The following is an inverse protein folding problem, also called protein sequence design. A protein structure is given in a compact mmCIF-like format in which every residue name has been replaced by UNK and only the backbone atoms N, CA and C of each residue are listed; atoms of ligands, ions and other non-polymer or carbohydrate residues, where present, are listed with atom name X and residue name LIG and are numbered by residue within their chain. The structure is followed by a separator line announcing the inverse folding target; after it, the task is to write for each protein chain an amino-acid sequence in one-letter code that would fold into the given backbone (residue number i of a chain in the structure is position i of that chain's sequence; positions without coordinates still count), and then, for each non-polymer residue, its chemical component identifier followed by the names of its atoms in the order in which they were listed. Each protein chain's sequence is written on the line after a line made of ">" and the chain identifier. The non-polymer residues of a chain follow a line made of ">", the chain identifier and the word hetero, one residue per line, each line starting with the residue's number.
data_IF_544039611517
#
_entry.id   IF_544039611517
#
_cell.length_a   1.000
_cell.length_b   1.000
_cell.length_c   1.000
_cell.angle_alpha   90.00
_cell.angle_beta   90.00
_cell.angle_gamma   90.00
#
_symmetry.space_group_name_H-M   'P 1'
#
loop_
_entity.id
_entity.type
_entity.pdbx_description
1 polymer ?
#
# COMPACT_ATOMS: atom_id res chain seq x y z
N UNK A 1 -10.25 10.11 22.16
CA UNK A 1 -11.12 8.99 22.47
C UNK A 1 -10.55 7.62 21.76
N UNK A 2 -9.56 6.67 22.77
CA UNK A 2 -8.45 5.79 22.33
C UNK A 2 -9.92 4.46 21.67
N UNK A 3 -9.91 4.21 21.06
CA UNK A 3 -11.07 3.26 20.17
C UNK A 3 -10.18 1.54 20.27
N UNK A 4 -9.89 1.12 21.53
CA UNK A 4 -9.33 -0.12 21.48
C UNK A 4 -10.27 -0.95 20.42
N UNK A 5 -9.43 -1.16 20.02
CA UNK A 5 -9.55 -2.07 18.69
C UNK A 5 -10.76 -3.60 19.15
N UNK A 6 -11.73 -3.46 19.16
CA UNK A 6 -12.28 -4.80 19.41
C UNK A 6 -12.19 -6.10 18.07
N UNK A 7 -11.12 -7.18 18.37
CA UNK A 7 -11.44 -7.96 17.46
C UNK A 7 -12.74 -8.96 17.36
N UNK A 8 -12.96 -9.71 16.24
CA UNK A 8 -14.02 -10.21 15.91
C UNK A 8 -14.21 -11.19 16.67
N UNK A 9 -12.59 -12.03 16.92
CA UNK A 9 -12.55 -13.21 17.89
C UNK A 9 -13.16 -12.69 19.60
N UNK A 10 -13.72 -11.75 19.60
CA UNK A 10 -13.99 -11.17 21.20
C UNK A 10 -15.57 -11.04 20.90
N UNK A 11 -16.26 -11.06 19.82
CA UNK A 11 -17.46 -10.48 19.73
C UNK A 11 -18.96 -12.01 20.28
N UNK A 12 -18.60 -12.58 20.46
CA UNK A 12 -19.61 -14.22 21.31
C UNK A 12 -21.07 -13.49 20.58
N UNK A 13 -21.94 -15.02 20.55
CA UNK A 13 -23.39 -15.00 20.31
C UNK A 13 -23.84 -14.42 21.57
N UNK A 14 -24.59 -13.46 21.63
CA UNK A 14 -25.48 -13.03 22.73
C UNK A 14 -26.35 -13.86 22.77
N UNK A 15 -27.52 -13.92 24.52
CA UNK A 15 -28.78 -14.70 24.43
C UNK A 15 -29.82 -14.63 23.79
N UNK A 16 -29.70 -13.28 23.43
CA UNK A 16 -30.62 -13.12 22.22
C UNK A 16 -30.89 -13.89 20.96
N UNK A 17 -29.49 -13.29 20.54
CA UNK A 17 -29.09 -13.74 19.05
C UNK A 17 -29.19 -15.72 19.18
N UNK A 18 -29.09 -16.30 20.25
CA UNK A 18 -29.08 -17.70 20.33
C UNK A 18 -30.15 -17.87 20.31
N UNK A 19 -31.38 -17.52 21.04
CA UNK A 19 -32.73 -17.65 21.00
C UNK A 19 -33.04 -17.25 19.56
N UNK A 20 -32.94 -16.73 19.25
CA UNK A 20 -33.35 -16.25 17.59
C UNK A 20 -33.15 -17.28 16.56
N UNK A 21 -31.60 -17.87 17.08
CA UNK A 21 -31.34 -19.08 16.11
C UNK A 21 -31.89 -20.53 16.00
N UNK A 22 -32.35 -20.62 17.80
CA UNK A 22 -32.93 -21.64 17.78
C UNK A 22 -33.99 -21.51 17.34
N UNK A 23 -35.07 -20.73 17.49
CA UNK A 23 -36.51 -20.14 17.19
C UNK A 23 -36.95 -20.01 15.28
N UNK A 24 -35.97 -20.05 14.60
CA UNK A 24 -35.61 -19.66 13.13
C UNK A 24 -34.79 -20.12 12.66
N UNK A 25 -33.90 -21.82 13.27
CA UNK A 25 -32.99 -22.51 12.37
C UNK A 25 -32.68 -22.36 11.06
N UNK A 26 -33.52 -22.92 10.53
CA UNK A 26 -33.65 -23.49 9.28
C UNK A 26 -33.76 -22.48 8.19
N UNK A 27 -34.70 -20.97 8.35
CA UNK A 27 -34.51 -19.45 7.59
C UNK A 27 -32.84 -19.27 7.84
N UNK A 28 -32.13 -18.91 9.60
CA UNK A 28 -31.27 -18.42 9.77
C UNK A 28 -30.52 -19.32 8.60
N UNK A 29 -30.14 -20.64 8.59
CA UNK A 29 -28.89 -21.40 7.92
C UNK A 29 -29.07 -20.88 6.70
N UNK A 30 -30.26 -21.17 6.15
CA UNK A 30 -30.46 -20.39 4.67
C UNK A 30 -29.85 -19.30 4.04
N UNK A 31 -30.48 -18.29 4.83
CA UNK A 31 -29.93 -16.55 4.53
C UNK A 31 -28.73 -16.72 4.24
N UNK A 32 -28.32 -17.46 5.89
CA UNK A 32 -26.76 -17.72 5.70
C UNK A 32 -25.58 -17.74 4.78
N UNK A 33 -26.18 -19.15 3.97
CA UNK A 33 -25.34 -19.66 3.49
C UNK A 33 -24.87 -18.86 2.48
N UNK A 34 -26.34 -18.20 1.68
CA UNK A 34 -26.47 -17.48 1.03
C UNK A 34 -25.53 -16.32 0.91
N UNK A 35 -25.71 -15.44 1.76
CA UNK A 35 -25.40 -14.50 2.51
C UNK A 35 -23.74 -14.34 2.39
N UNK A 36 -23.14 -15.18 3.14
CA UNK A 36 -21.48 -15.30 3.64
C UNK A 36 -20.85 -15.84 2.05
N UNK A 37 -21.49 -16.51 1.34
CA UNK A 37 -20.72 -17.32 0.23
C UNK A 37 -20.92 -15.75 -0.56
N UNK A 38 -21.82 -15.09 -1.20
CA UNK A 38 -21.78 -13.77 -2.00
C UNK A 38 -20.74 -13.07 -1.44
N UNK A 39 -20.54 -12.55 -0.68
CA UNK A 39 -20.05 -11.45 0.18
C UNK A 39 -18.16 -12.09 0.11
N UNK A 40 -18.33 -13.23 -0.06
CA UNK A 40 -16.73 -14.18 0.07
C UNK A 40 -16.54 -13.86 -1.56
N UNK A 41 -17.17 -14.47 -2.36
CA UNK A 41 -17.20 -14.11 -3.88
C UNK A 41 -16.71 -12.88 -4.19
N UNK A 42 -17.84 -11.90 -3.41
CA UNK A 42 -17.37 -10.09 -3.70
C UNK A 42 -15.88 -9.93 -3.54
N UNK A 43 -15.64 -9.89 -2.29
CA UNK A 43 -13.80 -10.30 -1.34
C UNK A 43 -13.24 -10.46 -2.91
N UNK A 44 -13.18 -11.91 -2.99
CA UNK A 44 -12.12 -12.41 -4.03
C UNK A 44 -12.19 -12.02 -5.40
N UNK A 45 -13.59 -11.75 -5.98
CA UNK A 45 -13.07 -10.76 -7.05
C UNK A 45 -12.24 -9.52 -7.11
N UNK A 46 -12.14 -9.02 -5.97
CA UNK A 46 -11.42 -8.19 -5.98
C UNK A 46 -10.31 -7.67 -5.31
N UNK A 47 -10.05 -8.90 -4.68
CA UNK A 47 -8.50 -9.34 -3.65
C UNK A 47 -8.10 -10.67 -3.78
N UNK A 48 -7.11 -10.71 -4.35
CA UNK A 48 -6.57 -12.02 -4.68
C UNK A 48 -6.02 -12.37 -2.68
N UNK A 49 -6.97 -12.97 -2.00
CA UNK A 49 -6.47 -13.65 -0.77
C UNK A 49 -5.86 -15.38 -0.96
N UNK A 50 -4.87 -15.08 0.16
CA UNK A 50 -3.86 -16.01 0.19
C UNK A 50 -4.76 -17.28 0.78
N UNK A 51 -4.97 -18.39 0.64
CA UNK A 51 -5.60 -19.99 0.61
C UNK A 51 -5.59 -20.41 2.34
N UNK A 52 -3.87 -19.64 3.17
CA UNK A 52 -4.04 -20.03 4.45
C UNK A 52 -4.73 -19.01 5.08
N UNK A 53 -5.13 -17.86 4.61
CA UNK A 53 -6.04 -16.41 5.22
C UNK A 53 -7.62 -16.78 5.17
N UNK A 54 -7.91 -17.98 4.07
CA UNK A 54 -9.44 -17.59 3.25
C UNK A 54 -10.41 -18.51 4.37
N UNK A 55 -10.19 -19.73 5.42
CA UNK A 55 -10.86 -19.85 6.53
C UNK A 55 -11.47 -18.80 7.27
N UNK A 56 -9.64 -18.25 7.67
CA UNK A 56 -10.43 -16.89 8.48
C UNK A 56 -11.05 -15.76 8.05
N UNK A 57 -10.93 -16.22 6.92
CA UNK A 57 -11.81 -14.63 6.03
C UNK A 57 -13.36 -15.16 5.90
N UNK A 58 -13.59 -16.60 5.89
CA UNK A 58 -14.98 -16.83 5.69
C UNK A 58 -15.45 -16.78 7.08
N UNK A 59 -14.54 -17.68 7.94
CA UNK A 59 -15.23 -16.98 9.53
C UNK A 59 -15.72 -15.65 9.78
N UNK A 60 -14.61 -14.59 9.98
CA UNK A 60 -15.27 -13.54 9.88
C UNK A 60 -16.29 -13.64 9.00
N UNK A 61 -16.58 -12.69 8.06
CA UNK A 61 -17.39 -12.65 6.78
C UNK A 61 -18.73 -13.58 7.53
N UNK A 62 -18.64 -14.46 7.92
CA UNK A 62 -19.99 -15.62 8.63
C UNK A 62 -20.56 -15.49 9.35
N UNK A 63 -19.69 -15.10 10.38
CA UNK A 63 -19.90 -14.88 11.69
C UNK A 63 -20.76 -13.49 11.71
N UNK A 64 -20.44 -11.99 11.14
CA UNK A 64 -20.92 -11.42 10.66
C UNK A 64 -21.95 -10.88 10.22
N UNK A 65 -22.42 -11.94 9.10
CA UNK A 65 -23.64 -11.98 8.31
C UNK A 65 -24.53 -13.07 9.16
N UNK A 66 -24.57 -13.73 10.09
CA UNK A 66 -25.08 -14.30 10.75
C UNK A 66 -25.58 -12.85 12.27
N UNK A 67 -25.06 -12.51 12.38
CA UNK A 67 -25.38 -11.83 13.18
C UNK A 67 -26.11 -10.51 12.78
N UNK A 68 -25.63 -10.20 11.50
CA UNK A 68 -26.66 -9.44 10.53
C UNK A 68 -28.12 -10.31 10.55
N UNK A 69 -28.74 -11.24 10.44
CA UNK A 69 -29.40 -11.76 10.07
C UNK A 69 -30.21 -11.86 11.39
N UNK A 70 -29.70 -12.03 12.36
CA UNK A 70 -29.96 -12.06 13.82
C UNK A 70 -30.79 -10.59 14.47
N UNK A 71 -29.90 -9.40 13.93
CA UNK A 71 -30.61 -8.36 14.04
C UNK A 71 -31.92 -8.06 13.23
N UNK A 72 -31.69 -8.45 11.68
CA UNK A 72 -32.45 -8.13 11.14
C UNK A 72 -34.01 -8.90 11.61
N UNK A 73 -33.77 -9.97 12.31
CA UNK A 73 -34.68 -10.76 13.04
C UNK A 73 -35.64 -10.44 14.20
N UNK A 74 -34.29 -9.90 15.40
CA UNK A 74 -34.92 -9.08 16.57
C UNK A 74 -35.61 -8.14 16.71
N UNK A 75 -35.39 -6.94 15.23
CA UNK A 75 -35.56 -6.07 15.35
C UNK A 75 -36.59 -5.99 14.07
N UNK A 76 -37.51 -6.68 13.56
CA UNK A 76 -37.84 -6.43 12.13
C UNK A 76 -38.61 -5.22 12.30
N UNK A 77 -39.43 -4.87 13.74
CA UNK A 77 -40.07 -3.50 13.39
C UNK A 77 -39.50 -1.99 13.50
N UNK A 78 -37.92 -1.91 14.15
CA UNK A 78 -37.31 -1.08 14.16
C UNK A 78 -36.23 -1.22 13.11
N UNK A 79 -36.20 -0.14 12.07
CA UNK A 79 -35.28 0.08 11.54
C UNK A 79 -33.86 0.50 11.68
N UNK A 80 -34.24 1.62 12.46
CA UNK A 80 -33.21 2.81 13.11
C UNK A 80 -31.82 1.53 14.28
N UNK A 81 -32.61 0.97 15.37
CA UNK A 81 -32.25 -0.26 15.76
C UNK A 81 -31.30 -1.16 15.08
N UNK A 82 -31.97 -1.78 13.67
CA UNK A 82 -31.50 -2.74 12.87
C UNK A 82 -30.07 -1.95 12.20
N UNK A 83 -30.30 -0.74 11.46
CA UNK A 83 -29.46 -0.38 11.34
C UNK A 83 -28.23 0.74 12.07
N UNK A 84 -28.49 0.93 13.58
CA UNK A 84 -27.30 1.23 14.39
C UNK A 84 -26.60 -0.27 15.33
N UNK A 85 -27.00 -0.95 15.47
CA UNK A 85 -26.54 -2.31 15.15
C UNK A 85 -25.47 -3.16 14.00
N UNK A 86 -25.86 -3.12 13.25
CA UNK A 86 -25.51 -3.72 12.10
C UNK A 86 -24.13 -2.62 11.86
N UNK A 87 -24.20 -1.34 11.82
CA UNK A 87 -23.12 -0.17 12.00
C UNK A 87 -22.43 -0.59 13.22
N UNK A 88 -22.45 -0.96 14.11
CA UNK A 88 -21.39 -1.42 15.40
C UNK A 88 -20.86 -2.96 15.35
N UNK A 89 -21.68 -3.79 14.60
CA UNK A 89 -21.26 -5.05 14.41
C UNK A 89 -20.10 -5.21 12.99
N UNK A 90 -20.58 -4.36 12.03
CA UNK A 90 -19.29 -3.83 11.31
C UNK A 90 -17.87 -3.29 11.42
N UNK A 91 -18.11 -2.42 12.29
CA UNK A 91 -16.79 -1.69 12.43
C UNK A 91 -16.45 -2.68 13.33
N UNK A 92 -16.59 -3.56 13.90
CA UNK A 92 -15.85 -4.71 14.97
C UNK A 92 -15.45 -5.90 13.64
N UNK A 93 -15.96 -6.38 13.10
CA UNK A 93 -15.74 -7.27 11.93
C UNK A 93 -14.57 -7.08 10.95
N UNK A 94 -14.80 -5.34 10.62
CA UNK A 94 -14.40 -4.72 9.48
C UNK A 94 -12.69 -4.82 9.58
N UNK A 95 -12.06 -5.15 11.29
CA UNK A 95 -10.96 -4.87 10.82
C UNK A 95 -10.04 -6.21 11.20
N UNK A 96 -11.41 -6.83 11.49
CA UNK A 96 -10.32 -8.71 11.63
C UNK A 96 -10.54 -8.72 9.88
N UNK A 97 -11.25 -8.73 8.75
CA UNK A 97 -11.30 -8.65 7.21
C UNK A 97 -10.19 -7.97 7.00
N UNK A 98 -10.62 -6.58 7.15
CA UNK A 98 -9.00 -5.55 6.65
C UNK A 98 -7.56 -6.17 7.12
N UNK A 99 -7.72 -6.81 8.25
CA UNK A 99 -6.34 -7.61 8.34
C UNK A 99 -5.59 -8.46 8.05
N UNK A 100 -7.08 -9.14 6.89
CA UNK A 100 -6.45 -10.53 6.38
C UNK A 100 -6.03 -9.54 4.67
N UNK A 101 -7.13 -8.52 4.49
CA UNK A 101 -7.31 -8.06 3.23
C UNK A 101 -5.77 -6.89 3.06
N UNK A 102 -5.35 -6.02 3.96
CA UNK A 102 -4.43 -4.80 3.46
C UNK A 102 -3.06 -5.89 2.99
N UNK A 103 -2.69 -7.34 3.52
CA UNK A 103 -1.49 -7.07 2.97
C UNK A 103 -1.75 -8.06 1.56
N UNK A 104 -2.76 -7.96 0.92
CA UNK A 104 -2.75 -8.05 -0.80
C UNK A 104 -2.63 -6.83 -1.27
N UNK A 105 -2.45 -5.59 -1.03
CA UNK A 105 -1.65 -4.39 -1.77
C UNK A 105 -3.09 -4.00 -2.75
N UNK A 106 -4.07 -4.58 -2.83
CA UNK A 106 -4.71 -4.25 -3.53
C UNK A 106 -5.92 -3.22 -2.70
N UNK A 107 -6.72 -2.23 -3.59
CA UNK A 107 -7.60 -0.59 -3.62
C UNK A 107 -6.88 -0.34 -2.29
N UNK A 108 -5.80 -0.20 -1.79
CA UNK A 108 -4.98 0.77 -1.22
C UNK A 108 -6.03 1.05 0.39
N UNK A 109 -6.22 -0.24 0.75
CA UNK A 109 -7.61 -0.16 1.98
C UNK A 109 -6.83 0.82 3.32
N UNK A 110 -5.66 0.56 3.34
CA UNK A 110 -4.89 1.48 4.55
C UNK A 110 -3.96 2.62 4.08
N UNK A 111 -3.79 2.76 3.06
CA UNK A 111 -2.34 3.53 2.18
C UNK A 111 -1.48 2.70 1.24
N UNK A 112 -0.89 3.13 0.35
CA UNK A 112 0.16 1.63 -0.37
C UNK A 112 1.08 1.26 0.50
N UNK A 113 2.08 1.85 1.22
CA UNK A 113 3.35 1.62 1.77
C UNK A 113 3.18 0.83 2.28
N UNK A 114 2.22 1.18 3.86
CA UNK A 114 1.94 -0.09 4.43
C UNK A 114 1.49 -1.22 4.82
N UNK A 115 0.42 -1.27 3.04
CA UNK A 115 -0.10 -2.68 2.65
C UNK A 115 1.05 -3.46 1.94
N UNK A 116 2.08 -2.57 1.27
CA UNK A 116 3.07 -3.24 0.79
C UNK A 116 4.10 -4.00 1.39
N UNK A 117 4.52 -2.54 2.48
CA UNK A 117 5.36 -3.35 3.74
C UNK A 117 4.80 -4.50 4.66
N UNK A 118 3.23 -4.77 4.63
CA UNK A 118 3.31 -6.16 5.13
C UNK A 118 3.03 -7.30 4.04
N UNK A 119 2.78 -6.94 2.64
CA UNK A 119 2.73 -8.10 2.05
C UNK A 119 3.99 -8.58 1.78
N UNK A 120 5.05 -7.45 1.59
CA UNK A 120 6.77 -7.96 1.48
C UNK A 120 7.51 -8.59 3.17
N UNK A 121 6.61 -8.99 3.94
CA UNK A 121 7.12 -9.19 5.44
C UNK A 121 7.90 -9.96 5.25
N UNK A 122 7.68 -11.04 4.74
CA UNK A 122 8.73 -12.18 4.88
C UNK A 122 10.02 -11.41 3.71
N UNK A 123 10.51 -10.68 3.33
CA UNK A 123 11.20 -10.38 2.51
C UNK A 123 12.63 -9.25 3.21
N UNK A 124 11.27 -8.35 4.08
CA UNK A 124 11.70 -7.56 4.75
C UNK A 124 12.11 -7.99 6.21
N UNK A 125 12.21 -9.31 6.55
CA UNK A 125 12.08 -10.23 7.99
C UNK A 125 11.53 -9.36 9.02
N UNK A 126 10.58 -8.98 8.36
CA UNK A 126 9.32 -8.14 9.86
C UNK A 126 9.50 -9.15 11.40
N UNK A 127 9.81 -8.33 12.27
CA UNK A 127 9.48 -9.36 13.37
C UNK A 127 7.87 -9.22 13.16
N UNK A 128 7.27 -9.70 14.76
CA UNK A 128 5.90 -10.00 15.13
C UNK A 128 6.05 -8.97 15.37
N UNK A 129 6.60 -8.31 16.38
CA UNK A 129 6.24 -6.90 16.77
C UNK A 129 6.06 -5.68 15.44
N UNK A 130 7.25 -5.41 15.14
CA UNK A 130 6.83 -4.65 13.45
C UNK A 130 5.80 -4.89 12.56
N UNK A 131 5.44 -6.25 12.76
CA UNK A 131 4.39 -6.53 11.95
C UNK A 131 3.18 -6.47 12.53
N UNK A 132 2.92 -6.62 13.95
CA UNK A 132 2.16 -5.86 14.49
C UNK A 132 1.78 -4.52 14.60
N UNK A 133 2.78 -3.89 14.84
CA UNK A 133 2.66 -2.20 14.47
C UNK A 133 2.43 -1.47 13.78
N UNK A 134 2.98 -2.40 12.48
CA UNK A 134 2.44 -2.00 11.04
C UNK A 134 0.96 -2.19 10.32
N UNK A 135 0.92 -3.08 11.34
CA UNK A 135 -0.83 -3.80 11.10
C UNK A 135 -1.57 -3.07 12.02
N UNK A 136 -1.95 -2.73 12.72
CA UNK A 136 -2.36 -1.70 13.74
C UNK A 136 -2.25 0.11 12.99
N UNK A 137 -1.56 0.51 12.62
CA UNK A 137 -1.59 1.68 12.32
C UNK A 137 -2.34 1.46 10.80
N UNK A 138 -2.06 0.19 10.29
CA UNK A 138 -2.99 0.15 9.16
C UNK A 138 -4.41 0.47 9.06
N UNK A 139 -4.46 -0.32 10.06
CA UNK A 139 -5.75 -0.34 10.70
C UNK A 139 -6.26 0.97 11.17
N UNK A 140 -5.85 1.50 11.32
CA UNK A 140 -6.32 3.28 12.32
C UNK A 140 -6.68 3.91 10.94
N UNK A 141 -5.59 3.51 9.98
CA UNK A 141 -5.72 4.49 8.58
C UNK A 141 -6.81 4.04 7.58
N UNK A 142 -7.05 2.74 7.72
CA UNK A 142 -8.36 2.33 7.01
C UNK A 142 -9.32 2.99 7.66
N UNK A 143 -9.61 3.04 8.81
CA UNK A 143 -10.69 3.54 9.45
C UNK A 143 -10.81 5.15 9.42
N UNK A 144 -9.89 5.32 9.28
CA UNK A 144 -9.97 7.10 8.75
C UNK A 144 -10.25 7.03 7.39
N UNK A 145 -9.71 6.92 6.52
CA UNK A 145 -9.65 6.60 4.78
C UNK A 145 -11.19 6.23 4.62
N UNK A 146 -11.95 5.10 5.64
CA UNK A 146 -13.47 4.95 5.14
C UNK A 146 -14.25 6.24 5.67
N UNK A 147 -14.06 7.00 6.89
CA UNK A 147 -14.73 8.32 7.20
C UNK A 147 -14.41 9.34 6.69
N UNK A 148 -13.27 9.42 5.75
CA UNK A 148 -13.16 10.56 4.95
C UNK A 148 -11.72 10.40 3.56
N UNK A 149 -12.19 9.97 2.54
CA UNK A 149 -11.64 9.02 1.41
C UNK A 149 -10.87 10.18 0.81
N UNK A 150 -11.12 11.23 1.18
CA UNK A 150 -9.68 12.19 0.74
C UNK A 150 -8.54 12.60 1.28
N UNK A 151 -8.63 11.81 2.93
CA UNK A 151 -7.26 11.36 3.90
C UNK A 151 -5.92 11.19 3.06
N UNK A 152 -4.93 12.26 2.85
CA UNK A 152 -3.83 11.41 2.38
C UNK A 152 -2.72 11.33 3.66
N UNK A 153 -2.42 10.28 3.50
CA UNK A 153 -1.81 9.44 5.09
C UNK A 153 -0.45 8.91 4.07
N UNK A 154 0.11 9.54 3.07
CA UNK A 154 1.83 9.04 2.44
C UNK A 154 2.84 9.44 3.41
N UNK A 155 2.85 11.07 4.47
CA UNK A 155 3.81 11.12 4.74
C UNK A 155 3.71 10.39 5.79
N UNK A 156 2.56 9.72 6.33
CA UNK A 156 2.31 9.32 7.92
C UNK A 156 2.85 7.80 7.64
N UNK A 157 2.53 6.87 6.67
CA UNK A 157 3.09 5.81 6.17
C UNK A 157 4.48 6.05 6.40
N UNK A 158 5.30 6.80 5.53
CA UNK A 158 6.68 7.12 5.60
C UNK A 158 7.70 7.01 6.87
N UNK A 159 6.66 8.30 7.85
CA UNK A 159 6.94 8.13 9.51
C UNK A 159 7.43 6.83 9.52
N UNK A 160 5.53 6.14 9.61
CA UNK A 160 5.74 4.78 10.50
C UNK A 160 7.20 3.77 10.19
N UNK A 161 6.86 3.84 9.03
CA UNK A 161 8.24 3.10 8.04
C UNK A 161 9.21 3.37 8.40
N UNK A 162 9.54 4.68 8.60
CA UNK A 162 10.89 5.14 9.41
C UNK A 162 11.50 4.80 10.67
N UNK A 163 10.25 5.14 11.33
CA UNK A 163 10.79 4.19 12.76
C UNK A 163 10.40 2.86 12.89
N UNK A 164 9.78 2.10 12.52
CA UNK A 164 9.49 0.90 12.80
C UNK A 164 10.78 -0.06 11.86
N UNK A 165 11.31 0.31 10.76
CA UNK A 165 12.12 -0.63 9.81
C UNK A 165 13.54 -0.44 10.07
N UNK A 166 14.28 -1.00 9.98
CA UNK A 166 16.16 -0.52 10.46
C UNK A 166 16.80 -0.24 8.82
N UNK A 167 17.53 0.77 8.72
CA UNK A 167 17.99 0.92 7.82
C UNK A 167 17.64 -0.03 6.28
N UNK A 168 18.57 -1.15 6.81
CA UNK A 168 18.72 -2.32 5.86
C UNK A 168 17.19 -2.59 5.29
N UNK A 169 16.47 -2.79 6.33
CA UNK A 169 15.12 -3.09 5.59
C UNK A 169 14.28 -2.02 4.79
N UNK A 170 14.70 -0.71 5.74
CA UNK A 170 13.97 0.26 4.82
C UNK A 170 14.15 0.44 2.92
N UNK A 171 15.53 0.41 3.02
CA UNK A 171 16.22 0.29 1.50
C UNK A 171 15.72 -0.79 1.10
N UNK A 172 16.18 -1.75 1.50
CA UNK A 172 15.07 -3.18 0.43
C UNK A 172 13.62 -3.16 0.45
N UNK A 173 12.92 -2.27 1.05
CA UNK A 173 11.48 -1.60 0.85
C UNK A 173 11.40 -0.86 -0.16
N UNK A 174 12.42 0.11 -0.54
CA UNK A 174 12.46 1.21 -1.50
C UNK A 174 13.01 0.25 -2.99
N UNK A 175 14.00 -0.21 -2.52
CA UNK A 175 14.79 -1.34 -3.98
C UNK A 175 13.68 -2.32 -4.71
N UNK A 176 12.53 -2.62 -3.57
CA UNK A 176 11.32 -3.89 -4.43
C UNK A 176 10.44 -2.75 -4.84
N UNK A 177 10.02 -1.88 -4.21
CA UNK A 177 8.95 -0.74 -4.63
C UNK A 177 8.78 -0.01 -5.69
N UNK A 178 10.95 0.10 -6.24
CA UNK A 178 11.31 0.76 -7.34
C UNK A 178 11.79 0.57 -8.20
N UNK A 179 11.47 -1.05 -8.02
CA UNK A 179 12.63 -1.91 -9.18
C UNK A 179 12.05 -1.77 -10.53
N UNK A 180 10.70 -1.70 -10.83
CA UNK A 180 10.58 -1.83 -11.86
C UNK A 180 10.91 -0.54 -13.00
N UNK A 181 10.51 0.36 -11.80
CA UNK A 181 10.53 2.27 -12.69
C UNK A 181 12.49 1.99 -12.73
N UNK A 182 13.00 1.84 -12.15
CA UNK A 182 14.66 1.68 -12.05
C UNK A 182 15.25 1.10 -13.10
N UNK A 183 14.64 -0.08 -13.23
CA UNK A 183 15.19 -1.11 -14.65
C UNK A 183 14.20 0.07 -16.08
N UNK A 184 13.52 0.44 -16.04
CA UNK A 184 12.82 1.25 -16.88
C UNK A 184 13.91 2.54 -17.35
N UNK A 185 13.93 3.25 -15.73
CA UNK A 185 14.93 4.51 -16.03
C UNK A 185 16.29 4.04 -16.51
N UNK A 186 16.84 3.12 -16.02
CA UNK A 186 17.73 2.34 -16.49
C UNK A 186 17.91 1.91 -18.40
N UNK A 187 17.24 1.22 -18.54
CA UNK A 187 17.15 0.80 -19.84
C UNK A 187 16.94 2.01 -20.90
N UNK A 188 16.40 2.74 -20.61
CA UNK A 188 16.41 4.25 -21.44
C UNK A 188 17.65 5.03 -21.15
N UNK A 189 18.08 4.96 -20.06
CA UNK A 189 19.64 5.45 -20.23
C UNK A 189 20.50 4.82 -20.64
N UNK A 190 20.53 3.31 -20.86
CA UNK A 190 21.76 2.49 -21.50
C UNK A 190 21.56 3.03 -22.88
N UNK A 191 20.25 2.88 -23.78
CA UNK A 191 20.05 3.52 -25.12
C UNK A 191 20.59 4.30 -24.97
N UNK A 192 19.92 5.47 -24.63
CA UNK A 192 20.42 7.25 -25.19
C UNK A 192 21.87 7.05 -25.00
N UNK A 193 23.17 5.78 -23.99
CA UNK A 193 24.31 6.14 -23.95
C UNK A 193 24.95 5.35 -25.06
N UNK A 194 24.08 4.83 -25.68
CA UNK A 194 24.02 3.76 -26.82
C UNK A 194 24.47 4.49 -27.95
N UNK A 195 23.01 5.12 -28.50
CA UNK A 195 23.02 6.12 -29.36
C UNK A 195 24.08 6.99 -29.57
N UNK A 196 24.53 7.89 -28.51
CA UNK A 196 25.71 8.60 -28.52
C UNK A 196 27.29 7.63 -28.77
N UNK A 197 27.23 6.55 -28.80
CA UNK A 197 28.52 5.72 -28.88
C UNK A 197 29.11 5.95 -28.01
N UNK A 198 28.91 6.02 -26.46
CA UNK A 198 29.54 6.42 -25.19
C UNK A 198 29.45 5.10 -24.50
N UNK A 199 28.99 4.53 -24.56
CA UNK A 199 29.04 2.78 -24.02
C UNK A 199 30.09 2.11 -23.91
N UNK A 200 31.32 1.95 -24.91
CA UNK A 200 32.35 1.72 -24.71
C UNK A 200 33.46 2.06 -23.52
N UNK A 201 33.21 3.46 -23.19
CA UNK A 201 33.56 4.10 -22.14
C UNK A 201 32.90 3.62 -20.56
N UNK A 202 32.22 2.40 -20.91
CA UNK A 202 31.98 2.24 -19.43
C UNK A 202 32.44 0.66 -18.99
N UNK A 203 32.48 0.71 -18.18
CA UNK A 203 32.35 -1.18 -17.65
C UNK A 203 31.29 -1.52 -17.30
N UNK A 204 30.42 -2.23 -18.20
CA UNK A 204 28.90 -2.65 -17.94
C UNK A 204 28.91 -3.62 -16.71
N UNK A 205 29.79 -3.67 -16.21
CA UNK A 205 28.60 -4.32 -14.94
C UNK A 205 29.22 -3.77 -13.56
N UNK A 206 30.55 -2.63 -13.91
CA UNK A 206 30.82 -2.29 -12.34
C UNK A 206 30.03 -0.38 -12.74
N UNK A 207 29.83 -0.01 -13.91
CA UNK A 207 29.40 1.14 -13.67
C UNK A 207 28.02 1.20 -13.62
N UNK A 208 27.37 0.00 -14.92
CA UNK A 208 25.87 -0.24 -14.50
C UNK A 208 25.30 -0.11 -13.19
N UNK A 209 26.14 -0.89 -12.12
CA UNK A 209 25.57 -1.44 -10.89
C UNK A 209 25.94 -0.30 -9.85
N UNK A 210 26.54 0.80 -10.36
CA UNK A 210 26.61 2.06 -9.98
C UNK A 210 25.45 2.51 -9.79
N UNK A 211 25.37 2.98 -11.45
CA UNK A 211 24.01 3.55 -11.70
C UNK A 211 22.97 3.52 -11.59
N UNK A 212 22.67 2.01 -11.00
CA UNK A 212 21.49 1.28 -10.63
C UNK A 212 21.31 1.69 -9.27
N UNK A 213 22.40 1.38 -8.33
CA UNK A 213 22.09 1.74 -6.85
C UNK A 213 22.05 3.64 -6.69
N UNK A 214 22.35 4.20 -7.66
CA UNK A 214 22.60 5.94 -8.09
C UNK A 214 20.81 5.99 -7.87
N UNK A 215 20.27 5.64 -8.81
CA UNK A 215 18.99 5.77 -9.71
C UNK A 215 17.75 5.39 -8.59
N UNK A 216 17.95 4.00 -7.86
CA UNK A 216 17.33 3.42 -6.35
C UNK A 216 17.28 4.85 -5.16
N UNK A 217 19.01 4.91 -5.01
CA UNK A 217 19.06 5.78 -4.14
C UNK A 217 18.05 7.53 -4.03
N UNK A 218 17.75 7.88 -5.87
CA UNK A 218 17.35 9.16 -5.93
C UNK A 218 15.76 8.94 -6.02
N UNK A 219 15.13 7.39 -6.66
CA UNK A 219 13.81 6.98 -6.42
C UNK A 219 13.58 6.92 -4.47
N UNK A 220 14.10 6.18 -3.76
CA UNK A 220 14.10 6.65 -2.24
C UNK A 220 13.73 7.88 -1.65
N UNK A 221 14.61 8.91 -2.51
CA UNK A 221 14.32 10.18 -1.64
C UNK A 221 13.10 10.81 -1.90
N UNK A 222 13.11 10.69 -3.38
CA UNK A 222 11.65 10.78 -4.45
C UNK A 222 10.61 10.38 -3.25
N UNK A 223 10.29 9.47 -2.64
CA UNK A 223 9.43 8.65 -2.27
C UNK A 223 9.40 8.98 -0.61
N UNK A 224 10.41 9.25 -0.17
CA UNK A 224 10.17 9.50 1.28
C UNK A 224 9.97 10.71 1.52
N UNK A 225 10.16 11.68 0.54
CA UNK A 225 10.31 13.49 0.65
C UNK A 225 9.15 13.93 -0.32
N UNK A 226 8.20 13.05 -0.62
CA UNK A 226 7.35 13.51 -2.11
C UNK A 226 6.58 14.72 -1.58
N UNK A 227 6.08 15.00 -0.19
CA UNK A 227 5.34 16.28 -0.32
C UNK A 227 6.34 16.82 1.11
N UNK A 228 7.69 16.50 0.83
CA UNK A 228 8.63 17.90 1.35
C UNK A 228 9.67 18.24 0.80
N UNK A 229 9.08 18.92 0.08
CA UNK A 229 9.75 20.23 -1.17
C UNK A 229 11.42 20.13 -1.29
N UNK A 230 12.04 20.98 -0.04
CA UNK A 230 12.77 21.28 0.63
C UNK A 230 13.88 20.39 1.26
N UNK A 231 12.94 19.40 1.57
CA UNK A 231 14.00 18.07 1.97
C UNK A 231 14.34 17.77 1.53
N UNK A 232 13.26 17.19 0.54
CA UNK A 232 13.70 16.17 -1.34
C UNK A 232 15.08 16.94 -2.24
N UNK A 233 14.91 17.96 -2.11
CA UNK A 233 16.12 18.61 -2.76
C UNK A 233 17.37 18.85 -2.29
N UNK A 234 17.40 18.55 -1.01
CA UNK A 234 18.67 18.78 -0.76
C UNK A 234 18.82 17.44 0.10
N UNK A 235 18.45 16.39 -0.11
CA UNK A 235 18.66 15.08 0.03
C UNK A 235 19.89 14.35 -1.25
N UNK A 236 18.76 15.49 -2.79
CA UNK A 236 19.14 14.73 -3.96
C UNK A 236 20.11 15.84 -4.02
N UNK A 237 20.46 16.60 -3.48
CA UNK A 237 21.67 17.65 -3.70
C UNK A 237 22.81 16.92 -3.33
N UNK A 238 22.97 16.55 -1.93
CA UNK A 238 23.61 15.08 -1.77
C UNK A 238 24.10 14.48 -2.46
N UNK A 239 22.68 13.50 -2.51
CA UNK A 239 22.91 12.12 -3.78
C UNK A 239 23.74 12.83 -4.67
N UNK A 240 23.72 13.78 -5.26
CA UNK A 240 24.13 14.43 -6.88
C UNK A 240 25.78 14.41 -7.21
N UNK A 241 26.46 14.85 -5.81
CA UNK A 241 27.76 14.93 -5.33
C UNK A 241 28.62 13.50 -5.52
N UNK A 242 27.99 12.52 -5.44
CA UNK A 242 27.78 10.98 -5.30
C UNK A 242 28.27 10.26 -6.91
N UNK A 243 27.65 11.10 -7.83
CA UNK A 243 26.88 10.64 -9.19
C UNK A 243 27.95 9.99 -9.45
N UNK A 244 27.50 8.38 -10.34
CA UNK A 244 28.31 7.37 -10.88
C UNK A 244 28.51 7.95 -12.32
N UNK A 245 29.70 7.38 -12.62
CA UNK A 245 30.29 7.84 -14.19
C UNK A 245 28.99 7.58 -15.37
N UNK A 246 28.25 6.61 -15.56
CA UNK A 246 27.62 6.64 -16.50
C UNK A 246 26.02 7.58 -16.25
N UNK A 247 26.18 8.14 -15.05
CA UNK A 247 25.12 9.17 -14.99
C UNK A 247 25.69 10.46 -15.47
N UNK A 248 27.31 10.62 -14.79
CA UNK A 248 27.69 12.05 -15.40
C UNK A 248 27.39 12.09 -16.88
N UNK A 249 27.78 10.92 -17.89
CA UNK A 249 27.83 11.00 -19.13
C UNK A 249 26.41 11.64 -19.83
N UNK A 250 25.42 10.69 -18.80
CA UNK A 250 24.05 11.15 -19.61
C UNK A 250 23.64 12.41 -19.29
N UNK A 251 23.94 13.14 -17.86
CA UNK A 251 23.64 14.38 -17.85
C UNK A 251 24.56 15.40 -19.03
N UNK A 252 25.84 15.35 -19.47
CA UNK A 252 26.76 15.25 -20.32
C UNK A 252 25.26 15.63 -21.77
N UNK A 253 25.31 14.72 -22.57
CA UNK A 253 24.15 14.18 -23.40
C UNK A 253 22.90 15.07 -23.11
N UNK A 254 22.35 15.49 -22.08
CA UNK A 254 20.75 15.91 -21.76
C UNK A 254 21.51 17.71 -21.63
N UNK A 255 22.53 18.28 -21.33
CA UNK A 255 23.17 19.17 -21.29
C UNK A 255 23.48 19.94 -22.94
N UNK A 256 24.36 18.70 -23.74
CA UNK A 256 24.70 19.72 -24.95
C UNK A 256 23.21 19.29 -25.97
N UNK A 257 22.40 18.81 -25.93
CA UNK A 257 20.98 19.05 -26.68
C UNK A 257 20.40 19.84 -25.96
N UNK A 258 20.53 20.57 -24.80
CA UNK A 258 19.90 21.57 -24.74
C UNK A 258 20.11 23.22 -24.84
N UNK A 259 21.89 22.74 -24.75
CA UNK A 259 22.82 24.05 -25.39
C UNK A 259 22.19 24.25 -26.88
N UNK A 260 22.23 22.84 -27.82
CA UNK A 260 21.85 22.97 -29.29
C UNK A 260 20.04 23.73 -28.88
N UNK A 261 19.26 22.82 -28.69
CA UNK A 261 18.09 24.03 -28.64
C UNK A 261 17.52 24.76 -28.61
N UNK A 262 18.58 25.64 -27.61
CA UNK A 262 18.89 27.25 -26.89
C UNK A 262 19.32 27.75 -28.14
N UNK A 263 20.05 27.21 -29.01
CA UNK A 263 21.08 28.14 -30.18
C UNK A 263 19.87 27.82 -31.48
N UNK A 264 19.26 27.23 -31.43
CA UNK A 264 17.68 27.27 -32.70
C UNK A 264 16.84 27.98 -32.28
N UNK A 265 16.71 28.58 -30.97
CA UNK A 265 15.78 29.38 -30.56
C UNK A 265 15.92 30.45 -30.85
N UNK A 266 17.26 31.26 -30.31
CA UNK A 266 17.87 32.54 -30.36
C UNK A 266 18.27 33.25 -31.80
N UNK A 267 18.40 32.04 -32.83
CA UNK A 267 18.15 32.14 -34.00
C UNK A 267 16.80 32.64 -34.39
N UNK A 268 15.80 32.42 -34.27
CA UNK A 268 14.50 32.92 -34.63
C UNK A 268 13.73 34.45 -34.27
N UNK A 269 14.68 34.83 -33.45
CA UNK A 269 14.54 36.33 -33.14
C UNK A 269 14.90 37.53 -33.68
N UNK A 270 16.31 37.28 -34.49
CA UNK A 270 17.16 38.50 -35.04
C UNK A 270 16.78 37.84 -36.41
N UNK A 271 15.18 38.68 -36.83
CA UNK A 271 15.00 38.62 -38.69
C UNK A 271 14.60 40.79 -38.67
N UNK A 272 15.65 41.35 -38.64
CA UNK A 272 15.55 42.55 -39.12
C UNK A 272 15.28 42.55 -40.86
#
# INVERSE_FOLDING_TARGET
>A
MLYLSAKAEVLRCTIQEKEVYLANKEMVDSMLDFRYREEVARINHFFHVPEKDMARLVFYVKNREFKYICQDILYKDSLDRRVKNKIIIERVFQDSINSILIPTCRYNISGENLSYALHCRNMLNLDSAQYAYIMDKALSMARRIRKDYRVNVWNEEMEILKKTLDKGQLWSFFRRKNYLKVLDEFDKAWDKLKEADLTEQLDSAKDAKEAIKYMHRRQMIKDLYRYYGTSQKKYLAELDKSKPKMIKMLDGIDKKARVEEKEKTVGKEFVW
#
